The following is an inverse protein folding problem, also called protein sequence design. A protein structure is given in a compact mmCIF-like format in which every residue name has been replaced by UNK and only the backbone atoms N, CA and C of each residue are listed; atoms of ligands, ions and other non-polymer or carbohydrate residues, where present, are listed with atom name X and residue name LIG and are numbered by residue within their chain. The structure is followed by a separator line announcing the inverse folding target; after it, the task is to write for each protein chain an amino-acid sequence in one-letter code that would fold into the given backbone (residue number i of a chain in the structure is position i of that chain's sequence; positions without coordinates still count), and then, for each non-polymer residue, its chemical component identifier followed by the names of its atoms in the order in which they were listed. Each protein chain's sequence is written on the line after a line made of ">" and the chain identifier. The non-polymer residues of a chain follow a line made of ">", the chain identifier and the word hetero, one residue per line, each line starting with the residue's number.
data_IF_600976294164
#
_entry.id   IF_600976294164
#
_cell.length_a   1.000
_cell.length_b   1.000
_cell.length_c   1.000
_cell.angle_alpha   90.00
_cell.angle_beta   90.00
_cell.angle_gamma   90.00
#
_symmetry.space_group_name_H-M   'P 1'
#
loop_
_entity.id
_entity.type
_entity.pdbx_description
1 polymer ?
#
# COMPACT_ATOMS: atom_id res chain seq x y z
N UNK A 1 8.86 -9.37 -14.60
CA UNK A 1 10.01 -10.04 -13.97
C UNK A 1 9.60 -11.65 -14.42
N UNK A 2 10.88 -12.37 -13.88
CA UNK A 2 10.37 -13.82 -14.32
C UNK A 2 10.36 -14.03 -12.52
N UNK A 3 9.41 -15.71 -12.42
CA UNK A 3 9.16 -15.88 -10.97
C UNK A 3 10.80 -16.20 -10.05
N UNK A 4 10.49 -15.95 -8.76
CA UNK A 4 11.24 -15.90 -7.67
C UNK A 4 12.52 -14.93 -7.82
N UNK A 5 12.69 -14.29 -9.06
CA UNK A 5 13.33 -12.91 -9.07
C UNK A 5 13.50 -12.13 -8.32
N UNK A 6 14.98 -11.09 -8.34
CA UNK A 6 14.67 -10.10 -7.18
C UNK A 6 14.62 -8.94 -8.65
N UNK A 7 14.54 -8.05 -8.48
CA UNK A 7 14.33 -6.75 -9.27
C UNK A 7 14.33 -5.27 -8.79
N UNK A 8 15.63 -4.80 -8.83
CA UNK A 8 15.36 -3.47 -8.33
C UNK A 8 15.64 -2.51 -9.44
N UNK A 9 14.56 -1.24 -9.68
CA UNK A 9 14.62 -0.33 -10.40
C UNK A 9 14.93 1.29 -9.91
N UNK A 10 16.23 1.81 -10.07
CA UNK A 10 16.39 3.03 -9.38
C UNK A 10 16.65 3.96 -10.13
N UNK A 11 16.38 5.33 -9.94
CA UNK A 11 16.26 6.84 -10.71
C UNK A 11 15.86 6.43 -12.27
N UNK A 12 15.20 5.46 -12.38
CA UNK A 12 14.77 5.09 -13.80
C UNK A 12 13.53 5.51 -14.90
N UNK A 13 13.27 5.49 -15.91
CA UNK A 13 11.86 6.03 -16.53
C UNK A 13 11.65 4.74 -16.94
N UNK A 14 10.02 4.09 -16.92
CA UNK A 14 9.54 2.91 -17.39
C UNK A 14 8.23 3.44 -17.73
N UNK A 15 8.04 3.40 -19.20
CA UNK A 15 7.34 3.96 -20.38
C UNK A 15 5.63 3.15 -19.91
N UNK A 16 5.88 1.87 -19.44
CA UNK A 16 4.83 0.92 -19.43
C UNK A 16 4.50 0.54 -18.35
N UNK A 17 4.18 -0.70 -17.89
CA UNK A 17 3.44 -1.49 -16.67
C UNK A 17 5.03 -1.84 -15.97
N UNK A 18 5.13 -1.94 -14.78
CA UNK A 18 6.40 -2.43 -13.79
C UNK A 18 5.34 -3.75 -13.26
N UNK A 19 5.41 -5.61 -13.61
CA UNK A 19 5.14 -6.30 -13.50
C UNK A 19 5.75 -7.36 -12.42
N UNK A 20 5.95 -7.36 -11.43
CA UNK A 20 6.23 -8.85 -10.75
C UNK A 20 5.62 -10.03 -10.24
N UNK A 21 5.71 -10.84 -10.40
CA UNK A 21 5.43 -12.15 -10.88
C UNK A 21 5.28 -12.82 -9.58
N UNK A 22 4.56 -13.87 -9.47
CA UNK A 22 5.02 -15.11 -8.17
C UNK A 22 6.37 -14.86 -7.85
N UNK A 23 5.91 -14.76 -5.88
CA UNK A 23 7.20 -15.12 -5.16
C UNK A 23 8.50 -14.09 -5.88
N UNK A 24 8.25 -13.38 -6.96
CA UNK A 24 9.29 -12.29 -6.99
C UNK A 24 9.81 -11.08 -5.98
N UNK A 25 10.31 -10.41 -6.00
CA UNK A 25 10.44 -9.24 -5.09
C UNK A 25 11.14 -8.33 -6.21
N UNK A 26 9.97 -7.01 -6.10
CA UNK A 26 10.20 -5.75 -6.47
C UNK A 26 10.81 -4.61 -5.90
N UNK A 27 11.51 -4.12 -5.80
CA UNK A 27 12.18 -2.76 -5.38
C UNK A 27 12.36 -1.61 -6.71
N UNK A 28 11.34 -0.45 -6.15
CA UNK A 28 10.98 0.38 -6.77
C UNK A 28 11.99 1.33 -6.19
N UNK A 29 12.68 2.54 -6.11
CA UNK A 29 13.21 3.79 -5.64
C UNK A 29 13.41 4.62 -6.57
N UNK A 30 12.85 5.40 -6.51
CA UNK A 30 13.15 7.29 -6.94
C UNK A 30 12.33 7.21 -8.86
N UNK A 31 11.97 6.26 -9.57
CA UNK A 31 11.95 6.05 -10.68
C UNK A 31 10.42 6.31 -10.92
N UNK A 32 10.16 6.81 -12.11
CA UNK A 32 8.93 7.48 -13.03
C UNK A 32 8.04 5.97 -13.78
N UNK A 33 7.12 5.89 -13.33
CA UNK A 33 6.52 4.95 -14.06
C UNK A 33 5.02 5.27 -14.65
N UNK A 34 5.04 5.38 -16.03
CA UNK A 34 3.96 6.02 -16.98
C UNK A 34 2.63 4.96 -16.40
N UNK A 35 2.60 3.72 -16.54
CA UNK A 35 1.54 2.53 -15.88
C UNK A 35 1.76 2.42 -14.60
N UNK A 36 1.09 1.12 -14.31
CA UNK A 36 1.18 0.50 -13.24
C UNK A 36 2.11 -0.69 -12.62
N UNK A 37 2.02 -0.40 -11.25
CA UNK A 37 2.79 -1.54 -10.55
C UNK A 37 2.02 -2.47 -10.58
N UNK A 38 1.80 -3.98 -10.57
CA UNK A 38 1.81 -5.00 -10.33
C UNK A 38 2.51 -5.91 -10.22
N UNK A 39 1.96 -6.57 -8.50
CA UNK A 39 2.73 -7.51 -7.69
C UNK A 39 1.73 -8.49 -6.69
N UNK A 40 0.74 -9.00 -8.01
CA UNK A 40 -0.02 -9.99 -7.59
C UNK A 40 0.57 -11.49 -7.59
N UNK A 41 1.03 -12.40 -6.69
CA UNK A 41 1.43 -13.31 -6.21
C UNK A 41 2.68 -12.95 -5.85
N UNK A 42 3.62 -11.50 -5.80
CA UNK A 42 4.72 -11.20 -5.58
C UNK A 42 5.13 -11.29 -4.15
N UNK A 43 6.23 -11.75 -3.73
CA UNK A 43 6.43 -12.01 -2.53
C UNK A 43 6.85 -10.59 -1.32
N UNK A 44 7.24 -9.52 -2.31
CA UNK A 44 7.83 -8.14 -2.09
C UNK A 44 7.71 -7.25 -2.91
N UNK A 45 7.44 -6.37 -3.14
CA UNK A 45 6.65 -4.68 -3.47
C UNK A 45 6.78 -4.04 -2.85
N UNK A 46 8.01 -3.06 -2.68
CA UNK A 46 8.10 -2.12 -2.33
C UNK A 46 8.87 -0.90 -3.17
N UNK A 47 7.62 0.41 -3.42
CA UNK A 47 7.87 1.87 -4.04
C UNK A 47 8.38 2.47 -3.28
N UNK A 48 9.41 3.67 -3.07
CA UNK A 48 9.73 4.12 -2.67
C UNK A 48 10.50 5.74 -3.51
N UNK A 49 9.76 6.83 -3.13
CA UNK A 49 9.84 7.85 -4.10
C UNK A 49 8.83 7.87 -4.62
N UNK A 50 9.58 8.55 -5.77
CA UNK A 50 9.13 8.82 -7.33
C UNK A 50 7.76 9.28 -7.71
N UNK A 51 7.24 8.92 -9.03
CA UNK A 51 5.94 9.10 -9.45
C UNK A 51 5.04 8.19 -10.32
N UNK A 52 4.27 8.10 -10.14
CA UNK A 52 3.66 6.75 -11.07
C UNK A 52 2.01 7.33 -11.58
N UNK A 53 2.23 6.94 -13.22
CA UNK A 53 0.59 7.57 -14.07
C UNK A 53 -0.34 6.69 -13.29
N UNK A 54 0.01 5.41 -13.18
CA UNK A 54 -1.07 4.27 -12.98
C UNK A 54 -1.37 3.82 -11.21
N UNK A 55 -2.07 2.61 -11.33
CA UNK A 55 -2.19 2.17 -10.22
C UNK A 55 -0.78 1.09 -9.38
N UNK A 56 -1.00 1.09 -7.71
CA UNK A 56 -0.19 0.22 -7.29
C UNK A 56 -1.09 -1.13 -6.81
N UNK A 57 -0.80 -2.21 -7.52
CA UNK A 57 -1.58 -3.46 -7.16
C UNK A 57 -0.67 -4.51 -6.46
N UNK A 58 -0.59 -4.85 -4.82
CA UNK A 58 -0.28 -5.82 -4.60
C UNK A 58 -0.99 -6.64 -3.74
N UNK A 59 -0.94 -7.84 -4.32
CA UNK A 59 -2.20 -8.91 -3.84
C UNK A 59 -1.58 -10.61 -3.60
N UNK A 60 -2.64 -11.35 -3.29
CA UNK A 60 -1.88 -13.06 -3.22
C UNK A 60 -0.63 -13.42 -3.01
N UNK A 61 0.48 -12.25 -2.08
CA UNK A 61 1.59 -12.58 -1.88
C UNK A 61 1.91 -12.72 -0.13
N UNK A 62 2.93 -14.15 -0.13
CA UNK A 62 3.60 -14.50 0.99
C UNK A 62 4.94 -14.63 1.09
N UNK A 63 4.78 -13.45 2.25
CA UNK A 63 6.16 -13.57 2.92
C UNK A 63 6.56 -12.73 4.63
N UNK A 64 6.05 -14.02 5.09
CA UNK A 64 6.44 -13.52 6.97
C UNK A 64 7.86 -13.42 6.91
N UNK A 65 7.87 -12.40 8.06
CA UNK A 65 9.00 -12.12 8.61
C UNK A 65 9.33 -11.00 7.63
N UNK A 66 8.78 -10.46 6.35
CA UNK A 66 9.28 -9.32 5.47
C UNK A 66 8.11 -8.28 5.33
N UNK A 67 8.46 -6.94 5.05
CA UNK A 67 7.35 -5.96 5.02
C UNK A 67 7.24 -6.18 3.20
N UNK A 68 6.19 -7.36 3.04
CA UNK A 68 5.75 -7.37 1.39
C UNK A 68 5.31 -6.42 1.01
N UNK A 69 4.39 -5.51 1.60
CA UNK A 69 3.70 -4.68 1.05
C UNK A 69 4.27 -3.08 1.32
N UNK A 70 5.01 -2.24 0.86
CA UNK A 70 5.41 -0.91 1.09
C UNK A 70 5.20 0.27 -0.12
N UNK A 71 4.75 1.41 0.46
CA UNK A 71 4.65 2.53 -0.75
C UNK A 71 5.12 3.40 0.50
N UNK A 72 6.53 4.33 -0.05
CA UNK A 72 6.68 5.41 0.82
C UNK A 72 7.16 6.45 -0.14
N UNK A 73 6.33 7.81 0.26
CA UNK A 73 6.49 9.57 -0.09
C UNK A 73 6.15 9.39 -1.84
N UNK A 74 5.44 8.18 -2.28
CA UNK A 74 5.27 7.85 -3.64
C UNK A 74 4.07 9.00 -4.12
N UNK A 75 4.13 9.59 -5.32
CA UNK A 75 3.22 10.47 -6.30
C UNK A 75 2.79 9.80 -7.01
N UNK A 76 1.15 9.46 -6.55
CA UNK A 76 0.55 9.47 -7.97
C UNK A 76 -0.43 10.33 -8.65
N UNK A 77 -0.43 10.30 -9.99
CA UNK A 77 -1.02 11.10 -10.34
C UNK A 77 -2.68 11.15 -10.88
N UNK A 78 -2.45 9.43 -10.87
CA UNK A 78 -3.67 8.61 -11.00
C UNK A 78 -3.74 7.64 -10.62
N UNK A 79 -4.49 6.73 -10.24
CA UNK A 79 -4.77 5.41 -10.30
C UNK A 79 -5.13 5.25 -8.51
N UNK A 80 -4.78 4.03 -8.31
CA UNK A 80 -5.67 3.26 -6.46
C UNK A 80 -3.92 2.96 -6.05
N UNK A 81 -3.88 2.64 -4.97
CA UNK A 81 -3.15 2.09 -3.91
C UNK A 81 -4.07 0.88 -3.51
N UNK A 82 -3.76 -0.50 -4.22
CA UNK A 82 -4.60 -1.84 -3.57
C UNK A 82 -3.76 -3.02 -2.67
N UNK A 83 -3.55 -2.83 -1.86
CA UNK A 83 -3.00 -4.24 -0.85
C UNK A 83 -4.14 -5.20 -0.34
N UNK A 84 -4.00 -6.27 -0.91
CA UNK A 84 -5.17 -7.25 -0.49
C UNK A 84 -4.53 -8.80 -0.49
N UNK A 85 -5.43 -9.35 0.50
CA UNK A 85 -4.99 -10.76 0.73
C UNK A 85 -3.68 -11.76 1.02
N UNK A 86 -2.88 -10.68 1.54
CA UNK A 86 -1.48 -10.70 1.70
C UNK A 86 -1.09 -11.31 2.91
N UNK A 87 -0.21 -12.27 3.12
CA UNK A 87 0.36 -12.90 4.32
C UNK A 87 1.62 -12.76 4.45
N UNK A 88 2.21 -11.97 5.41
CA UNK A 88 3.32 -10.90 5.45
C UNK A 88 3.42 -10.40 6.55
N UNK A 89 5.40 -10.21 6.80
CA UNK A 89 5.43 -9.63 8.20
C UNK A 89 5.09 -7.83 8.11
N UNK A 90 4.45 -7.43 7.15
CA UNK A 90 3.81 -6.08 7.03
C UNK A 90 3.56 -5.37 6.07
N UNK A 91 2.64 -4.14 6.15
CA UNK A 91 1.72 -3.83 5.11
C UNK A 91 1.72 -2.39 5.43
N UNK A 92 2.94 -1.68 4.75
CA UNK A 92 3.69 -0.04 5.22
C UNK A 92 3.22 0.72 3.54
N UNK A 93 1.67 2.23 4.17
CA UNK A 93 1.83 3.24 2.62
C UNK A 93 2.18 4.54 3.71
N UNK A 94 3.19 4.91 3.28
CA UNK A 94 3.36 6.53 4.30
C UNK A 94 3.89 6.90 3.88
N UNK A 95 3.44 8.15 3.72
CA UNK A 95 3.34 9.54 3.25
C UNK A 95 2.95 9.66 1.41
N UNK A 96 2.12 8.64 1.50
CA UNK A 96 2.09 8.91 -0.18
C UNK A 96 1.24 9.80 -0.58
N UNK A 97 1.02 10.49 -1.82
CA UNK A 97 -0.02 11.67 -2.41
C UNK A 97 -0.63 10.97 -3.34
N UNK A 98 -1.94 10.80 -3.49
CA UNK A 98 -2.93 10.58 -4.66
C UNK A 98 -3.90 11.88 -4.70
N UNK A 99 -2.91 11.73 -6.17
CA UNK A 99 -4.01 13.19 -6.26
C UNK A 99 -5.24 13.52 -7.22
N UNK A 100 -5.60 12.27 -7.50
CA UNK A 100 -6.66 11.23 -7.91
C UNK A 100 -6.71 9.87 -6.96
N UNK A 101 -7.78 9.18 -6.74
CA UNK A 101 -7.62 7.53 -6.76
C UNK A 101 -7.88 7.01 -5.20
N UNK A 102 -8.13 6.21 -5.03
CA UNK A 102 -8.19 5.62 -3.19
C UNK A 102 -7.37 4.92 -2.56
N UNK A 103 -7.01 4.71 -1.17
CA UNK A 103 -6.08 3.15 -0.82
C UNK A 103 -7.15 2.36 -0.33
N UNK A 104 -6.80 1.83 -0.69
CA UNK A 104 -7.66 0.56 -0.15
C UNK A 104 -6.74 -0.81 0.36
N UNK A 105 -6.72 -1.29 1.40
CA UNK A 105 -6.21 -2.39 1.86
C UNK A 105 -6.85 -3.42 3.10
N UNK A 106 -7.19 -4.79 2.29
CA UNK A 106 -8.23 -5.57 2.69
C UNK A 106 -7.85 -7.09 2.59
N UNK A 107 -8.20 -7.31 3.64
CA UNK A 107 -7.90 -9.06 3.95
C UNK A 107 -6.55 -9.55 4.59
N UNK A 108 -5.55 -8.56 4.63
CA UNK A 108 -4.34 -8.60 5.10
C UNK A 108 -3.64 -9.46 6.36
N UNK A 109 -2.80 -10.46 6.68
CA UNK A 109 -2.19 -11.19 7.86
C UNK A 109 -0.78 -10.71 8.07
N UNK A 110 -0.37 -9.48 9.17
CA UNK A 110 0.33 -8.93 9.38
C UNK A 110 0.45 -9.53 10.80
N UNK A 111 2.48 -9.72 10.83
CA UNK A 111 2.92 -10.40 12.01
C UNK A 111 3.91 -9.18 12.52
N UNK A 112 4.54 -8.40 12.25
CA UNK A 112 4.91 -7.40 12.70
C UNK A 112 5.09 -6.16 12.44
N UNK A 113 4.34 -5.47 11.44
CA UNK A 113 4.16 -4.03 11.04
C UNK A 113 2.25 -3.86 10.24
N UNK A 114 2.20 -2.97 10.83
CA UNK A 114 1.04 -2.30 9.80
C UNK A 114 0.76 -1.02 10.15
N UNK A 115 0.74 -0.42 8.96
CA UNK A 115 0.98 1.33 9.05
C UNK A 115 0.44 1.90 8.06
N UNK A 116 -0.53 2.53 8.18
CA UNK A 116 -1.17 4.09 6.85
C UNK A 116 -1.44 5.21 7.88
N UNK A 117 -0.33 6.00 7.65
CA UNK A 117 0.23 7.10 7.46
C UNK A 117 0.76 8.04 6.95
N UNK A 118 0.10 9.34 7.49
CA UNK A 118 0.82 10.77 6.51
C UNK A 118 0.25 10.67 5.18
N UNK A 119 -0.86 9.80 4.63
CA UNK A 119 -1.19 10.01 3.38
C UNK A 119 -1.83 10.83 2.79
N UNK A 120 -2.10 11.74 2.22
CA UNK A 120 -2.78 12.65 1.07
C UNK A 120 -3.82 11.85 0.16
N UNK A 121 -4.78 12.18 0.02
CA UNK A 121 -5.51 11.34 -0.63
C UNK A 121 -7.27 11.86 -0.98
N UNK A 122 -7.08 11.99 -2.48
CA UNK A 122 -8.26 13.03 -2.60
C UNK A 122 -9.81 12.46 -2.90
N UNK A 123 -9.60 11.45 -2.90
CA UNK A 123 -10.94 10.49 -2.60
C UNK A 123 -10.73 9.31 -1.24
N UNK A 124 -11.17 8.20 -1.36
CA UNK A 124 -11.22 7.36 -0.05
C UNK A 124 -9.53 6.79 0.71
N UNK A 125 -10.02 6.39 1.71
CA UNK A 125 -8.99 5.29 2.27
C UNK A 125 -10.28 4.55 3.22
N UNK A 126 -10.16 3.31 2.72
CA UNK A 126 -10.60 1.86 3.04
C UNK A 126 -9.40 0.89 3.86
N UNK A 127 -9.50 0.38 4.81
CA UNK A 127 -8.87 -0.62 6.02
C UNK A 127 -9.64 -1.09 6.40
N UNK A 128 -10.15 -2.95 5.17
CA UNK A 128 -10.94 -3.75 5.97
C UNK A 128 -10.27 -5.04 6.41
N UNK A 129 -10.93 -5.74 7.39
CA UNK A 129 -10.84 -7.27 7.57
C UNK A 129 -9.16 -7.42 7.93
N UNK A 130 -8.16 -6.76 8.00
CA UNK A 130 -6.83 -7.31 8.24
C UNK A 130 -6.36 -7.76 9.72
N UNK A 131 -5.68 -8.84 9.95
CA UNK A 131 -5.45 -9.82 11.06
C UNK A 131 -4.46 -9.17 11.16
N UNK A 132 -4.39 -10.10 12.38
CA UNK A 132 -2.78 -10.36 13.05
C UNK A 132 -3.04 -9.61 14.37
N UNK A 133 -1.54 -10.27 15.28
CA UNK A 133 -1.98 -9.63 16.59
C UNK A 133 -0.73 -7.90 16.40
N UNK A 134 -0.28 -7.80 15.58
CA UNK A 134 0.17 -6.15 15.52
C UNK A 134 -0.63 -5.32 15.38
N UNK A 135 0.32 -4.05 16.15
CA UNK A 135 -0.51 -3.28 16.44
C UNK A 135 -1.02 -2.09 15.20
N UNK A 136 -1.79 -2.80 14.75
CA UNK A 136 -2.66 -2.00 12.80
C UNK A 136 -2.90 -0.44 13.49
N UNK A 137 -2.18 0.67 12.41
CA UNK A 137 -2.09 1.90 13.05
C UNK A 137 -2.97 2.76 11.51
N UNK A 138 -3.61 3.86 11.36
CA UNK A 138 -4.38 4.08 10.60
C UNK A 138 -4.45 5.93 11.36
N UNK A 139 -3.21 6.44 11.10
CA UNK A 139 -3.37 7.94 11.39
C UNK A 139 -2.60 9.10 10.78
N UNK A 140 -2.84 10.00 11.35
CA UNK A 140 -2.11 11.30 10.29
C UNK A 140 -2.23 11.47 9.27
N UNK A 141 -3.35 11.10 8.23
CA UNK A 141 -3.64 11.06 7.52
C UNK A 141 -4.74 11.98 6.53
N UNK A 142 -4.43 12.76 5.83
CA UNK A 142 -5.56 13.82 5.44
C UNK A 142 -6.49 13.43 4.07
N UNK A 143 -7.71 13.14 4.60
CA UNK A 143 -8.47 12.16 3.38
C UNK A 143 -9.79 13.26 3.09
N UNK A 144 -9.65 13.93 1.20
CA UNK A 144 -10.88 14.84 0.99
C UNK A 144 -12.22 14.20 1.69
N UNK A 145 -12.49 12.86 1.19
CA UNK A 145 -13.53 12.28 1.47
C UNK A 145 -13.71 11.29 2.17
N UNK A 146 -14.06 9.93 2.15
CA UNK A 146 -14.23 8.89 3.51
C UNK A 146 -13.03 8.49 3.50
N UNK A 147 -12.78 7.74 5.04
CA UNK A 147 -11.84 6.98 5.65
C UNK A 147 -12.59 6.39 6.24
N UNK A 148 -12.57 5.08 6.81
CA UNK A 148 -13.18 3.91 7.06
C UNK A 148 -12.38 2.78 7.47
N UNK A 149 -12.87 2.64 8.67
CA UNK A 149 -12.09 1.11 8.85
C UNK A 149 -12.89 0.65 9.67
N UNK A 150 -12.54 -1.20 9.50
CA UNK A 150 -13.42 -2.21 9.45
C UNK A 150 -13.11 -3.37 9.45
N UNK A 151 -14.18 -3.98 10.73
CA UNK A 151 -13.79 -5.20 11.32
C UNK A 151 -12.01 -5.61 10.89
N UNK A 152 -11.54 -4.51 11.18
CA UNK A 152 -9.54 -5.16 11.58
C UNK A 152 -9.51 -5.85 12.76
N UNK A 153 -8.67 -6.71 13.31
CA UNK A 153 -8.53 -7.41 14.52
C UNK A 153 -7.63 -6.41 15.78
N UNK A 154 -8.31 -5.68 17.10
CA UNK A 154 -7.34 -5.70 17.68
C UNK A 154 -5.88 -6.47 17.95
N UNK A 155 -4.98 -5.52 18.06
CA UNK A 155 -4.93 -4.31 18.45
C UNK A 155 -5.53 -3.33 17.48
N UNK A 156 -5.99 -1.91 17.29
CA UNK A 156 -6.15 -1.43 16.10
C UNK A 156 -6.21 0.23 16.74
N UNK A 157 -5.38 1.41 16.07
CA UNK A 157 -5.57 2.37 16.49
C UNK A 157 -5.89 3.27 15.17
N UNK A 158 -6.97 3.91 14.97
CA UNK A 158 -7.12 4.54 13.78
C UNK A 158 -7.49 6.06 13.86
N UNK A 159 -6.89 6.79 14.77
CA UNK A 159 -6.83 8.40 14.93
C UNK A 159 -5.36 8.76 15.60
N UNK A 160 -5.33 10.31 15.60
CA UNK A 160 -5.88 11.05 14.79
C UNK A 160 -5.79 11.15 13.37
N UNK A 161 -6.96 11.48 12.75
CA UNK A 161 -6.99 11.78 11.17
C UNK A 161 -8.09 13.03 10.82
N UNK A 162 -7.63 13.29 9.43
CA UNK A 162 -8.32 14.47 8.78
C UNK A 162 -9.20 14.11 7.93
N UNK A 163 -10.35 13.63 7.93
CA UNK A 163 -11.15 13.49 6.90
C UNK A 163 -12.30 14.37 6.82
N UNK A 164 -13.17 13.90 5.33
CA UNK A 164 -14.07 14.62 5.13
C UNK A 164 -15.29 14.24 6.07
N UNK A 165 -15.21 12.50 6.17
CA UNK A 165 -16.42 12.10 7.03
C UNK A 165 -15.52 10.63 7.71
N UNK A 166 -14.60 10.23 8.94
CA UNK A 166 -14.24 8.89 9.51
C UNK A 166 -15.32 8.52 9.94
N UNK A 167 -14.93 6.80 9.45
CA UNK A 167 -16.27 5.83 10.08
C UNK A 167 -15.56 4.55 10.93
N UNK A 168 -16.72 4.00 11.76
CA UNK A 168 -16.04 3.02 11.88
C UNK A 168 -14.81 2.99 13.26
N UNK A 169 -13.77 2.22 13.31
CA UNK A 169 -12.60 2.25 14.02
C UNK A 169 -11.76 3.03 13.77
N UNK A 170 -12.03 4.11 12.57
CA UNK A 170 -10.81 5.21 12.50
C UNK A 170 -11.70 6.43 13.14
N UNK A 171 -11.06 6.39 14.22
CA UNK A 171 -11.08 7.62 15.52
C UNK A 171 -9.93 7.48 16.19
#
# INVERSE_FOLDING_TARGET
>A
MPPGRTCRLENATVNGNVLGRENSRLYVSDTRVAGNIDGVEARVVQVRGGQLGGSIQIADGNSPGEIGAGVYGTLLTQGNIQVEEMNTGGVEIKNAVLRKGNIKIEGNSTTSRFEITGNRVAQNIQVFKNRGRTNKTVRDNRVQQTLECKENTSPFVGGPNVAGEAKEQCF
#
